data_IF_174394288315
#
_entry.id   IF_174394288315
#
_cell.length_a   1.000
_cell.length_b   1.000
_cell.length_c   1.000
_cell.angle_alpha   90.00
_cell.angle_beta   90.00
_cell.angle_gamma   90.00
#
_symmetry.space_group_name_H-M   'P 1'
#
loop_
_entity.id
_entity.type
_entity.pdbx_description
1 polymer ?
#
# COMPACT_ATOMS: atom_id res chain seq x y z
N UNK A 1 2.02 -2.16 -20.52
CA UNK A 1 1.40 -0.84 -19.19
C UNK A 1 0.11 -0.44 -19.98
N UNK A 2 -0.82 -1.27 -18.92
CA UNK A 2 -2.71 -1.15 -19.25
C UNK A 2 -2.58 0.16 -19.57
N UNK A 3 -3.08 1.09 -20.47
CA UNK A 3 -3.40 2.96 -20.11
C UNK A 3 -4.91 3.03 -19.70
N UNK A 4 -4.80 3.14 -17.80
CA UNK A 4 -6.14 3.08 -16.94
C UNK A 4 -6.58 4.62 -17.46
N UNK A 5 -6.74 5.29 -18.45
CA UNK A 5 -7.63 6.33 -18.83
C UNK A 5 -6.70 7.68 -17.77
N UNK A 6 -5.35 7.78 -17.78
CA UNK A 6 -4.95 8.38 -16.17
C UNK A 6 -4.46 9.47 -17.38
N UNK A 7 -4.71 10.65 -16.96
CA UNK A 7 -3.82 11.78 -17.92
C UNK A 7 -2.64 11.89 -17.40
N UNK A 8 -1.44 12.25 -18.46
CA UNK A 8 -0.13 12.46 -18.41
C UNK A 8 0.29 13.79 -17.49
N UNK A 9 0.28 13.92 -16.33
CA UNK A 9 0.58 15.41 -16.13
C UNK A 9 2.00 15.88 -16.74
N UNK A 10 2.43 16.66 -16.61
CA UNK A 10 3.67 17.12 -16.85
C UNK A 10 4.39 16.97 -15.07
N UNK A 11 5.66 17.37 -15.33
CA UNK A 11 6.36 17.86 -13.62
C UNK A 11 5.60 19.12 -13.38
N UNK A 12 5.31 20.47 -14.15
CA UNK A 12 4.89 21.60 -13.43
C UNK A 12 3.28 21.08 -13.44
N UNK A 13 2.63 20.28 -13.22
CA UNK A 13 0.99 20.35 -13.34
C UNK A 13 1.11 19.10 -11.86
N UNK A 14 2.55 18.47 -11.80
CA UNK A 14 2.38 17.51 -10.68
C UNK A 14 2.69 18.50 -9.09
N UNK A 15 3.81 19.36 -9.40
CA UNK A 15 4.31 19.89 -8.60
C UNK A 15 2.85 21.11 -8.00
N UNK A 16 2.10 21.62 -8.96
CA UNK A 16 0.90 22.43 -9.01
C UNK A 16 -0.19 21.88 -7.90
N UNK A 17 -0.59 20.51 -8.07
CA UNK A 17 -1.29 19.84 -7.58
C UNK A 17 -1.15 19.34 -6.42
N UNK A 18 0.61 19.05 -6.09
CA UNK A 18 0.71 18.64 -4.39
C UNK A 18 1.11 19.90 -4.07
N UNK A 19 1.22 20.65 -4.53
CA UNK A 19 1.02 22.25 -3.81
C UNK A 19 -0.34 22.44 -2.86
N UNK A 20 -1.43 21.87 -3.47
CA UNK A 20 -3.12 22.44 -3.45
C UNK A 20 -3.44 21.19 -2.31
N UNK A 21 -2.28 20.03 -1.82
CA UNK A 21 -2.74 19.00 -1.10
C UNK A 21 -2.97 19.46 0.70
N UNK A 22 -3.96 19.07 0.59
CA UNK A 22 -4.54 19.48 2.30
C UNK A 22 -3.35 18.46 3.15
N UNK A 23 -2.37 17.77 2.43
CA UNK A 23 -1.01 17.58 3.23
C UNK A 23 0.09 18.01 3.28
N UNK A 24 -0.16 19.43 2.65
CA UNK A 24 1.39 20.27 2.11
C UNK A 24 1.97 20.63 3.71
N UNK A 25 0.94 20.75 4.57
CA UNK A 25 2.05 21.35 6.30
C UNK A 25 1.86 20.10 7.05
N UNK A 26 1.80 18.85 6.82
CA UNK A 26 2.43 17.58 7.96
C UNK A 26 3.74 17.47 7.27
N UNK A 27 4.29 16.96 8.79
CA UNK A 27 5.80 16.52 8.82
C UNK A 27 5.54 15.30 7.95
N UNK A 28 6.73 14.91 7.30
CA UNK A 28 7.09 13.68 6.51
C UNK A 28 7.08 12.27 8.20
N UNK A 29 6.07 11.28 7.90
CA UNK A 29 6.35 9.90 8.31
C UNK A 29 8.17 9.32 8.38
N UNK A 30 8.39 8.76 9.19
CA UNK A 30 9.34 8.17 9.43
C UNK A 30 9.41 6.63 10.15
N UNK A 31 9.61 5.82 9.14
CA UNK A 31 10.19 4.35 9.07
C UNK A 31 8.54 4.00 9.34
N UNK A 32 7.76 4.22 8.80
CA UNK A 32 6.51 3.60 8.73
C UNK A 32 5.63 4.14 10.12
N UNK A 33 6.05 5.37 10.41
CA UNK A 33 5.63 5.52 12.32
C UNK A 33 5.30 7.44 11.58
N UNK A 34 3.88 8.25 12.17
CA UNK A 34 3.57 8.99 11.61
C UNK A 34 2.02 9.42 10.94
N UNK A 35 1.52 10.58 11.49
CA UNK A 35 0.19 11.06 11.31
C UNK A 35 -0.26 10.56 9.67
N UNK A 36 0.43 10.92 8.69
CA UNK A 36 0.31 10.41 7.15
C UNK A 36 -0.01 8.59 7.26
N UNK A 37 0.41 8.20 7.33
CA UNK A 37 0.32 6.24 7.36
C UNK A 37 -0.55 5.88 8.43
N UNK A 38 -0.75 6.85 9.65
CA UNK A 38 -1.81 5.90 10.23
C UNK A 38 -3.35 6.34 9.76
N UNK A 39 -3.17 8.10 8.50
CA UNK A 39 -4.24 8.36 8.64
C UNK A 39 -4.99 7.55 6.87
N UNK A 40 -3.73 6.81 6.40
CA UNK A 40 -3.91 5.87 5.35
C UNK A 40 -4.48 4.44 5.85
N UNK A 41 -3.90 3.71 6.79
CA UNK A 41 -4.08 2.66 7.22
C UNK A 41 -5.56 2.34 7.84
N UNK A 42 -5.92 3.20 8.37
CA UNK A 42 -6.95 3.58 9.14
C UNK A 42 -8.20 3.68 8.13
N UNK A 43 -8.21 4.43 7.14
CA UNK A 43 -8.80 4.71 6.12
C UNK A 43 -9.17 3.64 5.22
N UNK A 44 -7.87 2.69 5.21
CA UNK A 44 -8.45 0.95 4.53
C UNK A 44 -8.47 0.38 5.16
N UNK A 45 -8.43 0.23 6.97
CA UNK A 45 -9.23 -0.45 7.68
C UNK A 45 -10.83 -0.19 7.74
N UNK A 46 -11.39 0.80 7.34
CA UNK A 46 -12.70 1.83 7.48
C UNK A 46 -13.25 0.87 6.10
N UNK A 47 -12.62 1.08 5.01
CA UNK A 47 -13.20 0.98 3.64
C UNK A 47 -12.94 -0.81 3.64
N UNK A 48 -12.38 -1.35 4.22
CA UNK A 48 -12.70 -2.89 3.85
C UNK A 48 -13.09 -3.16 4.96
N UNK A 49 -13.15 -2.85 6.27
CA UNK A 49 -14.46 -3.45 7.49
C UNK A 49 -13.55 -4.28 8.12
N UNK A 50 -12.09 -4.02 8.17
CA UNK A 50 -10.57 -4.98 8.91
C UNK A 50 -10.34 -4.26 10.34
N UNK A 51 -9.68 -5.27 11.13
CA UNK A 51 -9.11 -4.30 12.27
C UNK A 51 -8.41 -3.44 12.16
N UNK A 52 -7.32 -3.86 11.12
CA UNK A 52 -6.09 -3.04 11.48
C UNK A 52 -5.59 -3.46 9.99
N UNK A 53 -4.94 -2.12 9.31
CA UNK A 53 -3.82 -2.78 7.97
C UNK A 53 -2.64 -2.07 8.08
N UNK A 54 -1.44 -2.88 7.48
CA UNK A 54 -0.41 -1.76 7.39
C UNK A 54 0.00 -1.18 5.60
N UNK A 55 1.11 -0.32 5.63
CA UNK A 55 1.13 0.16 4.84
C UNK A 55 2.08 -0.40 4.23
N UNK A 56 2.72 -0.91 2.56
CA UNK A 56 3.95 -1.61 2.18
C UNK A 56 3.71 -0.53 1.08
N UNK A 57 5.20 -0.43 0.70
CA UNK A 57 5.92 0.52 -0.39
C UNK A 57 5.50 -0.43 -1.96
N UNK A 58 5.59 -1.74 -1.72
CA UNK A 58 5.12 -2.18 -2.71
C UNK A 58 4.44 -3.78 -2.36
N UNK A 59 3.86 -3.96 -3.57
CA UNK A 59 2.38 -5.15 -2.98
C UNK A 59 2.60 -6.72 -2.86
N UNK A 60 4.22 -6.81 -3.90
CA UNK A 60 5.07 -8.39 -3.58
C UNK A 60 5.10 -8.13 -2.07
N UNK A 61 5.84 -7.00 -1.63
CA UNK A 61 6.13 -7.47 -0.23
C UNK A 61 5.34 -7.88 0.38
N UNK A 62 4.01 -7.19 0.88
CA UNK A 62 2.75 -7.16 1.12
C UNK A 62 2.18 -8.74 1.21
N UNK A 63 2.13 -9.29 -0.24
CA UNK A 63 2.07 -10.18 -0.12
C UNK A 63 2.79 -11.54 0.17
N UNK A 64 4.45 -11.54 0.16
CA UNK A 64 4.77 -11.99 0.51
C UNK A 64 5.26 -12.22 2.32
N UNK A 65 4.89 -11.15 2.80
CA UNK A 65 4.82 -10.97 4.33
C UNK A 65 3.08 -11.53 5.10
N UNK A 66 2.11 -11.63 4.49
CA UNK A 66 0.65 -12.02 4.71
C UNK A 66 0.72 -13.46 4.88
N UNK A 67 1.44 -14.65 3.37
CA UNK A 67 1.80 -15.59 3.34
C UNK A 67 2.52 -15.73 4.65
N UNK A 68 3.97 -15.24 4.70
CA UNK A 68 4.67 -16.03 5.81
C UNK A 68 3.93 -16.06 7.40
N UNK A 69 3.18 -14.95 7.40
CA UNK A 69 2.58 -14.63 8.50
C UNK A 69 1.53 -16.40 9.19
N UNK A 70 1.04 -16.52 7.65
CA UNK A 70 -0.09 -17.59 8.03
C UNK A 70 0.84 -19.14 7.69
N UNK A 71 1.76 -19.17 7.27
CA UNK A 71 2.65 -20.18 7.07
C UNK A 71 3.00 -20.69 8.65
N UNK A 72 3.96 -19.21 9.28
CA UNK A 72 4.43 -19.55 10.34
C UNK A 72 3.47 -19.77 11.34
N UNK A 73 2.52 -19.05 11.87
CA UNK A 73 1.20 -19.70 12.65
C UNK A 73 0.89 -20.97 12.37
N UNK A 74 0.82 -21.60 11.12
CA UNK A 74 0.49 -23.19 10.67
C UNK A 74 1.86 -24.14 10.81
N UNK A 75 2.69 -23.63 11.12
CA UNK A 75 3.97 -24.25 11.00
C UNK A 75 3.95 -25.64 9.87
N UNK A 76 3.71 -24.57 8.60
CA UNK A 76 3.85 -25.28 7.39
C UNK A 76 3.92 -24.35 6.40
N UNK A 77 4.80 -24.68 5.43
CA UNK A 77 5.70 -23.76 4.63
C UNK A 77 4.93 -23.65 2.95
N UNK A 78 4.21 -24.69 3.00
CA UNK A 78 3.13 -24.83 1.64
C UNK A 78 2.19 -23.71 1.62
N UNK A 79 2.34 -23.17 0.50
CA UNK A 79 0.92 -22.19 -0.07
C UNK A 79 0.38 -22.69 -1.43
N UNK A 80 -0.19 -22.60 -1.87
CA UNK A 80 -0.94 -22.94 -2.92
C UNK A 80 -1.52 -21.66 -3.73
N UNK A 81 -1.23 -21.29 -5.17
CA UNK A 81 -1.71 -20.25 -5.47
C UNK A 81 -2.33 -21.00 -6.61
N UNK A 82 -3.00 -19.89 -8.30
CA UNK A 82 -3.31 -20.19 -9.25
C UNK A 82 -2.00 -20.03 -10.04
N UNK A 83 -1.76 -20.96 -11.27
CA UNK A 83 -0.76 -20.61 -12.65
C UNK A 83 -0.47 -19.47 -12.64
N UNK A 84 -1.35 -18.39 -12.69
CA UNK A 84 -0.94 -16.90 -13.59
C UNK A 84 -0.66 -16.06 -12.61
N UNK A 85 -0.89 -16.33 -11.32
CA UNK A 85 -0.12 -15.75 -9.92
C UNK A 85 0.63 -15.02 -10.15
N UNK A 86 1.01 -13.60 -10.27
CA UNK A 86 2.40 -12.44 -10.54
C UNK A 86 3.43 -12.86 -9.64
N UNK A 87 2.69 -13.46 -8.23
CA UNK A 87 3.67 -13.96 -7.06
C UNK A 87 4.75 -14.73 -7.61
N UNK A 88 4.77 -15.76 -8.41
CA UNK A 88 5.35 -16.87 -8.65
C UNK A 88 6.30 -16.68 -9.31
#
# INVERSE_FOLDING_TARGET
>A
MRYLGLYKKTHQQWLEEMSQSKYLEFENDSYNQGALVDQLENRVNNLLGKQSSLFFNKGVTAQLAAMKVVCDARNNNLIALHPQSHII
#
